data_IF_145860163764
#
_entry.id   IF_145860163764
#
_cell.length_a   1.000
_cell.length_b   1.000
_cell.length_c   1.000
_cell.angle_alpha   90.00
_cell.angle_beta   90.00
_cell.angle_gamma   90.00
#
_symmetry.space_group_name_H-M   'P 1'
#
loop_
_entity.id
_entity.type
_entity.pdbx_description
1 polymer ?
#
# COMPACT_ATOMS: atom_id res chain seq x y z
N UNK A 1 -20.77 21.79 8.59
CA UNK A 1 -19.66 22.41 7.41
C UNK A 1 -18.45 21.85 7.79
N UNK A 2 -17.98 21.94 9.36
CA UNK A 2 -16.93 21.88 9.30
C UNK A 2 -16.11 20.84 9.02
N UNK A 3 -16.63 19.38 9.72
CA UNK A 3 -16.31 17.70 9.53
C UNK A 3 -16.47 17.31 8.09
N UNK A 4 -17.22 17.96 7.17
CA UNK A 4 -17.13 17.59 6.00
C UNK A 4 -15.48 18.34 5.31
N UNK A 5 -15.66 19.51 5.32
CA UNK A 5 -14.18 20.12 4.65
C UNK A 5 -13.23 19.41 5.34
N UNK A 6 -12.66 18.79 6.70
CA UNK A 6 -11.88 18.00 7.10
C UNK A 6 -11.67 16.72 6.56
N UNK A 7 -12.76 15.65 6.34
CA UNK A 7 -12.59 14.84 6.04
C UNK A 7 -12.12 14.76 4.43
N UNK A 8 -13.05 15.86 3.82
CA UNK A 8 -12.01 16.48 2.12
C UNK A 8 -10.85 16.34 2.35
N UNK A 9 -10.46 16.97 3.20
CA UNK A 9 -8.55 17.72 3.39
C UNK A 9 -7.81 16.15 3.56
N UNK A 10 -8.45 15.49 4.37
CA UNK A 10 -7.34 14.23 4.94
C UNK A 10 -8.12 13.52 3.68
N UNK A 11 -9.18 13.00 3.14
CA UNK A 11 -8.67 11.95 1.63
C UNK A 11 -7.87 12.79 1.02
N UNK A 12 -7.95 14.27 0.26
CA UNK A 12 -7.22 14.39 -0.13
C UNK A 12 -5.79 14.29 -0.07
N UNK A 13 -5.68 14.61 0.92
CA UNK A 13 -3.56 14.70 1.50
C UNK A 13 -3.29 12.96 1.54
N UNK A 14 -4.24 12.11 1.95
CA UNK A 14 -4.15 10.81 2.12
C UNK A 14 -3.97 10.29 0.81
N UNK A 15 -4.57 10.31 -0.50
CA UNK A 15 -4.64 9.81 -1.74
C UNK A 15 -3.27 10.72 -2.27
N UNK A 16 -2.86 12.30 -2.17
CA UNK A 16 -1.64 12.64 -2.47
C UNK A 16 -0.10 12.14 -2.00
N UNK A 17 -0.31 11.75 -0.79
CA UNK A 17 0.75 10.87 -0.02
C UNK A 17 0.55 9.02 -1.06
N UNK A 18 -0.64 8.73 -1.52
CA UNK A 18 -0.22 7.72 -2.10
C UNK A 18 -0.36 7.86 -3.56
N UNK A 19 -0.55 8.46 -4.17
CA UNK A 19 0.07 8.59 -5.07
C UNK A 19 1.43 8.85 -5.70
N UNK A 20 2.10 9.67 -4.69
CA UNK A 20 3.56 10.13 -4.61
C UNK A 20 4.33 8.34 -4.22
N UNK A 21 4.10 7.95 -3.39
CA UNK A 21 4.25 6.19 -2.74
C UNK A 21 4.12 5.09 -3.78
N UNK A 22 3.06 5.53 -5.20
CA UNK A 22 2.78 4.92 -5.91
C UNK A 22 3.92 4.91 -6.94
N UNK A 23 3.85 6.24 -7.32
CA UNK A 23 5.05 6.79 -8.66
C UNK A 23 6.41 6.51 -8.05
N UNK A 24 6.47 6.65 -6.84
CA UNK A 24 8.13 6.64 -6.43
C UNK A 24 8.59 4.53 -6.06
N UNK A 25 7.21 3.92 -6.37
CA UNK A 25 7.45 2.26 -6.18
C UNK A 25 7.28 2.31 -7.65
N UNK A 26 6.68 2.35 -8.78
CA UNK A 26 6.94 2.42 -9.94
C UNK A 26 8.36 2.58 -10.40
N UNK A 27 8.73 4.29 -10.06
CA UNK A 27 10.20 4.52 -10.41
C UNK A 27 11.13 3.40 -10.10
N UNK A 28 11.16 3.06 -8.84
CA UNK A 28 12.14 1.38 -8.27
C UNK A 28 12.09 0.48 -8.96
N UNK A 29 10.69 0.08 -9.42
CA UNK A 29 10.91 -1.15 -10.09
C UNK A 29 11.09 -1.05 -11.38
N UNK A 30 10.81 0.37 -12.23
CA UNK A 30 11.30 0.18 -13.42
C UNK A 30 13.52 0.28 -13.38
N UNK A 31 13.58 1.24 -12.28
CA UNK A 31 15.14 1.13 -12.16
C UNK A 31 15.72 0.13 -11.55
N UNK A 32 15.02 -0.72 -11.04
CA UNK A 32 15.52 -2.23 -10.55
C UNK A 32 15.25 -3.22 -11.36
N UNK A 33 14.47 -3.11 -12.66
CA UNK A 33 14.38 -4.11 -13.78
C UNK A 33 15.53 -3.03 -14.65
N UNK A 34 15.88 -2.16 -14.76
CA UNK A 34 16.96 -2.10 -16.03
C UNK A 34 18.45 -1.98 -15.14
N UNK A 35 18.68 -1.41 -13.84
CA UNK A 35 19.54 -1.33 -12.51
C UNK A 35 19.79 -2.30 -11.49
N UNK A 36 19.76 -3.42 -11.86
CA UNK A 36 19.35 -4.73 -10.45
C UNK A 36 20.49 -3.75 -9.08
N UNK A 37 19.83 -4.17 -7.70
CA UNK A 37 20.75 -3.32 -6.64
C UNK A 37 22.05 -4.27 -6.71
N UNK A 38 23.25 -3.83 -6.39
CA UNK A 38 24.62 -4.60 -5.42
C UNK A 38 23.53 -5.29 -4.72
N UNK A 39 24.47 -6.98 -4.91
CA UNK A 39 24.03 -7.82 -3.44
C UNK A 39 24.57 -7.70 -2.28
N UNK A 40 23.92 -7.09 -1.52
CA UNK A 40 24.61 -6.81 0.11
C UNK A 40 23.93 -7.76 1.18
N UNK A 41 22.95 -8.17 0.57
CA UNK A 41 22.42 -9.50 1.88
C UNK A 41 22.55 -10.79 1.07
N UNK A 42 22.85 -10.90 -0.39
CA UNK A 42 22.81 -12.54 -0.97
C UNK A 42 24.20 -12.26 -1.73
N UNK A 43 24.69 -13.35 -1.18
CA UNK A 43 26.04 -14.05 -1.98
C UNK A 43 26.05 -13.85 -3.66
N UNK A 44 25.46 -13.78 -4.09
CA UNK A 44 25.13 -13.55 -5.65
C UNK A 44 24.27 -12.53 -5.97
N UNK A 45 24.46 -12.29 -7.16
CA UNK A 45 23.54 -11.16 -8.10
C UNK A 45 22.38 -11.64 -7.72
N UNK A 46 21.41 -10.29 -7.66
CA UNK A 46 19.88 -10.44 -6.79
C UNK A 46 19.16 -10.86 -8.45
N UNK A 47 19.71 -10.61 -9.47
CA UNK A 47 19.24 -10.79 -10.93
C UNK A 47 19.47 -12.38 -11.19
N UNK A 48 20.08 -13.51 -10.38
CA UNK A 48 20.28 -14.37 -11.13
C UNK A 48 19.11 -15.26 -9.86
N UNK A 49 18.26 -14.98 -9.04
CA UNK A 49 17.22 -15.15 -8.29
C UNK A 49 16.10 -15.41 -8.84
N UNK A 50 15.52 -16.09 -9.34
CA UNK A 50 13.62 -15.86 -9.89
C UNK A 50 12.63 -14.77 -9.13
N UNK A 51 12.68 -15.33 -7.67
CA UNK A 51 11.89 -14.70 -6.81
C UNK A 51 12.69 -12.91 -6.86
N UNK A 52 13.40 -12.28 -7.32
CA UNK A 52 13.96 -11.01 -7.61
C UNK A 52 12.96 -10.20 -8.43
N UNK A 53 12.84 -11.09 -9.71
CA UNK A 53 11.88 -10.75 -10.83
C UNK A 53 10.22 -10.92 -10.32
N UNK A 54 9.75 -11.65 -9.79
CA UNK A 54 8.45 -11.96 -9.00
C UNK A 54 7.99 -10.75 -8.33
N UNK A 55 9.24 -10.72 -7.24
CA UNK A 55 9.26 -9.40 -6.46
C UNK A 55 9.12 -8.12 -7.22
N UNK A 56 9.38 -7.94 -8.48
CA UNK A 56 9.61 -6.60 -8.82
C UNK A 56 8.01 -6.50 -10.15
N UNK A 57 7.62 -7.59 -10.26
CA UNK A 57 6.06 -7.79 -10.94
C UNK A 57 5.22 -7.88 -9.67
N UNK A 58 5.35 -7.87 -8.74
CA UNK A 58 4.23 -8.24 -7.71
C UNK A 58 4.24 -6.31 -6.79
N UNK A 59 5.35 -5.57 -6.95
CA UNK A 59 5.50 -4.58 -6.01
C UNK A 59 5.16 -3.63 -7.85
N UNK A 60 5.51 -4.02 -8.60
CA UNK A 60 5.11 -3.51 -10.07
C UNK A 60 3.56 -2.88 -10.48
N UNK A 61 2.41 -4.81 -9.64
CA UNK A 61 0.75 -4.72 -10.17
C UNK A 61 0.62 -3.68 -8.92
N UNK A 62 1.36 -3.77 -7.77
CA UNK A 62 0.67 -2.99 -6.54
C UNK A 62 0.82 -1.64 -6.91
N UNK A 63 1.64 -1.36 -6.66
CA UNK A 63 1.83 0.57 -7.11
C UNK A 63 1.16 0.43 -7.97
N UNK A 64 0.63 0.24 -9.35
CA UNK A 64 -0.69 0.31 -10.50
C UNK A 64 -1.54 0.28 -9.80
N UNK A 65 -2.11 -0.65 -9.12
CA UNK A 65 -3.21 -1.11 -8.21
C UNK A 65 -3.43 0.60 -7.34
N UNK A 66 -2.34 0.72 -6.39
CA UNK A 66 -2.25 2.12 -5.79
C UNK A 66 -2.52 3.39 -6.19
N UNK A 67 -2.15 3.74 -7.50
CA UNK A 67 -1.80 5.07 -8.01
C UNK A 67 -3.66 4.83 -8.86
N UNK A 68 -3.65 3.57 -9.35
CA UNK A 68 -5.23 3.63 -10.25
C UNK A 68 -6.39 4.26 -9.25
N UNK A 69 -6.07 3.32 -7.90
CA UNK A 69 -6.72 3.86 -6.60
C UNK A 69 -7.05 5.42 -6.12
N UNK A 70 -5.77 6.08 -6.56
CA UNK A 70 -5.43 6.88 -5.63
C UNK A 70 -6.00 8.15 -6.42
N UNK A 71 -6.10 7.80 -8.17
CA UNK A 71 -6.35 8.64 -8.92
C UNK A 71 -7.80 9.16 -8.76
N UNK A 72 -8.55 7.27 -8.75
CA UNK A 72 -9.74 7.47 -8.62
C UNK A 72 -10.11 8.22 -7.40
N UNK A 73 -9.78 7.95 -6.06
CA UNK A 73 -10.10 8.62 -5.04
C UNK A 73 -10.01 10.23 -4.95
N UNK A 74 -8.97 10.88 -5.90
CA UNK A 74 -8.46 12.22 -6.01
C UNK A 74 -10.09 13.17 -6.79
N UNK A 75 -10.06 12.01 -7.93
CA UNK A 75 -11.28 12.22 -9.38
C UNK A 75 -12.87 12.10 -8.37
N UNK A 76 -13.06 11.31 -7.43
CA UNK A 76 -14.51 10.82 -6.33
C UNK A 76 -14.70 11.93 -6.00
N UNK A 77 -13.33 12.82 -5.45
CA UNK A 77 -13.98 13.90 -4.60
C UNK A 77 -14.32 15.28 -5.33
N UNK A 78 -13.32 15.32 -6.32
CA UNK A 78 -14.14 16.68 -7.24
C UNK A 78 -15.41 16.46 -8.28
N UNK A 79 -15.76 15.20 -8.49
CA UNK A 79 -17.14 15.27 -9.08
C UNK A 79 -18.45 15.02 -8.40
N UNK A 80 -17.89 14.65 -7.11
CA UNK A 80 -18.94 14.80 -6.21
C UNK A 80 -20.28 13.32 -5.96
N UNK A 81 -19.56 12.70 -6.89
CA UNK A 81 -20.51 11.24 -7.43
C UNK A 81 -20.34 10.32 -6.20
N UNK A 82 -21.32 9.45 -5.62
CA UNK A 82 -21.08 8.59 -4.45
C UNK A 82 -20.61 7.51 -5.49
N UNK A 83 -21.29 6.92 -6.38
CA UNK A 83 -20.47 5.31 -7.07
C UNK A 83 -18.87 5.66 -6.97
N UNK A 84 -18.85 6.68 -7.75
CA UNK A 84 -17.18 6.39 -7.85
C UNK A 84 -16.15 6.33 -6.57
N UNK A 85 -17.11 7.44 -5.43
CA UNK A 85 -16.97 6.98 -3.84
C UNK A 85 -16.78 5.73 -3.38
N UNK A 86 -18.04 4.90 -3.92
CA UNK A 86 -17.93 4.23 -3.18
C UNK A 86 -17.10 2.54 -3.94
N UNK A 87 -17.02 2.49 -5.35
CA UNK A 87 -15.84 1.74 -5.97
C UNK A 87 -14.30 2.06 -5.83
N UNK A 88 -14.06 3.49 -5.43
CA UNK A 88 -12.85 3.68 -4.38
C UNK A 88 -12.91 3.28 -3.37
N UNK A 89 -14.11 3.37 -2.26
CA UNK A 89 -13.71 2.27 -0.99
C UNK A 89 -13.86 0.52 -1.05
N UNK A 90 -14.29 0.02 -1.55
CA UNK A 90 -14.61 -1.58 -2.32
C UNK A 90 -13.14 -1.51 -2.62
N UNK A 91 -12.06 -0.88 -3.65
CA UNK A 91 -10.67 -0.90 -3.83
C UNK A 91 -9.85 -1.02 -2.64
N UNK A 92 -10.05 0.05 -1.82
CA UNK A 92 -9.06 0.58 -0.65
C UNK A 92 -9.20 -1.07 0.62
N UNK A 93 -10.54 -1.35 0.60
CA UNK A 93 -10.93 -2.74 1.32
C UNK A 93 -10.11 -3.69 0.67
N UNK A 94 -9.76 -4.11 -0.39
CA UNK A 94 -9.74 -4.98 -1.39
C UNK A 94 -7.94 -4.84 -0.76
N UNK A 95 -7.28 -3.80 -1.04
CA UNK A 95 -5.86 -3.54 -0.74
C UNK A 95 -5.48 -3.63 0.96
N UNK A 96 -6.24 -2.92 2.05
CA UNK A 96 -5.90 -3.42 3.01
C UNK A 96 -6.15 -4.97 3.46
N UNK A 97 -6.85 -6.22 2.31
CA UNK A 97 -6.97 -7.58 2.64
C UNK A 97 -5.43 -8.29 2.28
N UNK A 98 -5.16 -7.32 1.22
CA UNK A 98 -4.14 -8.12 0.30
C UNK A 98 -2.87 -8.02 1.45
N UNK A 99 -2.68 -6.69 1.67
CA UNK A 99 -1.59 -6.09 3.06
C UNK A 99 -1.56 -7.11 3.99
N UNK A 100 -2.78 -7.11 4.67
CA UNK A 100 -3.18 -8.14 5.71
C UNK A 100 -2.50 -9.62 5.65
N UNK A 101 -3.12 -10.20 3.89
CA UNK A 101 -2.29 -11.69 4.04
C UNK A 101 -0.85 -11.69 3.82
N UNK A 102 -0.32 -9.92 3.38
CA UNK A 102 1.01 -9.99 3.18
C UNK A 102 1.35 -10.49 4.35
N UNK A 103 1.12 -9.65 5.21
CA UNK A 103 1.81 -9.31 6.12
C UNK A 103 2.20 -10.12 7.19
N UNK A 104 0.85 -11.40 7.56
CA UNK A 104 0.23 -12.78 8.01
C UNK A 104 1.64 -13.79 7.55
N UNK A 105 1.20 -13.69 6.16
CA UNK A 105 2.41 -14.41 5.56
C UNK A 105 4.33 -14.20 5.80
N UNK A 106 4.47 -12.98 5.66
CA UNK A 106 5.57 -12.69 6.23
C UNK A 106 5.69 -12.69 7.82
N UNK A 107 5.08 -12.37 8.86
CA UNK A 107 5.36 -13.21 10.27
C UNK A 107 5.68 -14.49 10.68
N UNK A 108 4.79 -15.16 9.64
CA UNK A 108 4.80 -16.76 9.63
C UNK A 108 5.75 -17.39 9.10
N UNK A 109 6.53 -16.81 7.89
CA UNK A 109 8.04 -17.34 7.45
C UNK A 109 8.70 -16.90 7.37
N UNK A 110 8.76 -15.74 8.29
CA UNK A 110 10.22 -14.83 9.22
C UNK A 110 10.94 -16.25 9.78
N UNK A 111 10.65 -16.95 10.73
CA UNK A 111 11.56 -17.53 11.57
C UNK A 111 12.23 -18.63 10.57
N UNK A 112 11.42 -19.09 9.51
CA UNK A 112 12.22 -19.74 8.71
C UNK A 112 13.25 -19.05 7.85
N UNK A 113 12.89 -18.24 7.27
CA UNK A 113 13.44 -17.37 5.99
C UNK A 113 15.44 -16.96 7.07
N UNK A 114 14.98 -16.53 8.21
CA UNK A 114 16.27 -15.76 9.06
C UNK A 114 17.20 -17.34 9.38
N UNK A 115 16.64 -18.83 9.87
CA UNK A 115 16.96 -20.06 9.26
C UNK A 115 17.94 -20.15 8.41
N UNK A 116 17.55 -19.80 7.78
CA UNK A 116 18.15 -20.59 5.98
C UNK A 116 18.89 -19.11 5.72
N UNK A 117 18.78 -18.40 5.92
CA UNK A 117 20.23 -17.18 5.60
C UNK A 117 21.01 -16.91 6.40
N UNK A 118 20.72 -17.40 8.05
CA UNK A 118 21.63 -18.13 8.59
C UNK A 118 22.80 -19.20 8.15
N UNK A 119 22.08 -19.79 7.80
CA UNK A 119 22.76 -21.26 6.89
C UNK A 119 23.58 -20.78 5.70
N UNK A 120 23.43 -20.11 5.36
CA UNK A 120 23.99 -19.88 3.90
C UNK A 120 25.32 -18.78 4.27
N UNK A 121 24.95 -18.04 5.47
CA UNK A 121 26.46 -16.93 5.96
C UNK A 121 27.33 -17.81 6.82
N UNK A 122 26.77 -18.96 7.69
CA UNK A 122 27.59 -19.61 8.57
C UNK A 122 29.14 -19.63 8.29
N UNK A 123 29.14 -20.28 6.91
CA UNK A 123 30.92 -20.86 6.62
C UNK A 123 30.97 -19.57 5.77
N UNK A 124 30.68 -18.40 5.47
CA UNK A 124 31.54 -17.52 4.43
C UNK A 124 32.25 -16.76 5.71
N UNK A 125 33.25 -16.13 4.98
CA UNK A 125 34.49 -15.52 5.63
C UNK A 125 33.91 -14.47 6.20
N UNK A 126 32.49 -13.63 5.45
CA UNK A 126 32.14 -12.24 6.06
C UNK A 126 31.20 -12.63 7.13
N UNK A 127 31.26 -13.81 8.12
CA UNK A 127 30.12 -14.20 8.89
C UNK A 127 30.99 -15.29 9.66
N UNK A 128 32.54 -15.51 9.99
CA UNK A 128 33.34 -16.12 10.31
C UNK A 128 32.47 -16.03 12.08
N UNK A 129 32.76 -17.27 12.87
CA UNK A 129 32.32 -17.94 14.08
C UNK A 129 33.21 -16.71 15.33
N UNK A 130 32.25 -15.69 16.11
CA UNK A 130 33.30 -14.94 16.62
C UNK A 130 33.27 -13.32 16.11
N UNK A 131 32.62 -12.57 14.89
CA UNK A 131 32.05 -11.84 14.49
C UNK A 131 30.75 -11.43 14.51
N UNK A 132 30.55 -10.65 14.25
CA UNK A 132 29.18 -9.66 14.03
C UNK A 132 28.80 -9.92 12.27
N UNK A 133 28.37 -10.65 11.97
CA UNK A 133 27.74 -10.88 10.92
C UNK A 133 26.76 -9.83 9.91
N UNK A 134 27.51 -8.64 9.63
CA UNK A 134 26.82 -7.39 8.46
C UNK A 134 25.55 -8.08 7.71
N UNK A 135 25.76 -8.69 7.14
CA UNK A 135 24.49 -8.92 6.20
C UNK A 135 23.18 -9.47 6.96
N UNK A 136 23.35 -10.30 8.10
CA UNK A 136 22.48 -10.65 8.58
C UNK A 136 21.83 -9.58 9.56
N UNK A 137 22.75 -8.46 10.15
CA UNK A 137 22.09 -7.45 10.94
C UNK A 137 21.44 -6.27 9.96
N UNK A 138 22.00 -6.30 8.82
CA UNK A 138 21.19 -5.01 8.03
C UNK A 138 20.14 -5.92 7.38
N UNK A 139 20.03 -7.41 6.99
CA UNK A 139 18.65 -7.75 6.93
C UNK A 139 17.87 -7.35 7.62
N UNK A 140 17.69 -8.23 9.71
CA UNK A 140 17.18 -7.90 10.18
C UNK A 140 16.59 -6.56 10.56
N UNK A 141 17.92 -5.33 10.04
CA UNK A 141 17.28 -4.33 10.32
C UNK A 141 16.27 -3.46 9.20
N UNK A 142 16.16 -4.06 8.32
CA UNK A 142 15.60 -3.84 6.91
C UNK A 142 14.05 -4.65 7.09
N UNK A 143 13.92 -5.66 8.01
CA UNK A 143 12.75 -6.16 8.11
C UNK A 143 12.23 -5.42 9.02
N UNK A 144 12.38 -4.84 10.35
CA UNK A 144 12.02 -4.36 10.83
C UNK A 144 11.51 -2.68 10.32
N UNK A 145 12.12 -2.17 9.79
CA UNK A 145 11.66 -0.76 9.17
C UNK A 145 10.84 -1.43 8.05
N UNK A 146 10.85 -2.17 7.15
CA UNK A 146 9.62 -2.75 6.57
C UNK A 146 8.22 -2.76 6.74
N UNK A 147 8.06 -3.50 8.35
CA UNK A 147 7.66 -4.07 9.40
C UNK A 147 6.71 -2.55 9.68
N UNK A 148 7.40 -1.90 10.38
CA UNK A 148 7.20 -0.67 10.88
C UNK A 148 6.49 0.09 9.84
N UNK A 149 7.05 0.37 8.61
CA UNK A 149 6.66 1.14 7.73
C UNK A 149 5.27 0.60 7.32
N UNK A 150 5.11 -0.66 6.81
CA UNK A 150 3.46 -1.32 7.32
C UNK A 150 2.50 -1.18 7.84
N UNK A 151 2.89 -0.94 9.31
CA UNK A 151 2.26 -0.50 10.21
C UNK A 151 1.78 0.93 9.99
N UNK A 152 2.89 1.89 9.68
CA UNK A 152 2.18 2.94 9.79
C UNK A 152 1.28 3.34 8.08
N UNK A 153 1.49 2.75 7.35
CA UNK A 153 0.93 2.94 6.15
C UNK A 153 -0.68 2.16 5.92
N UNK A 154 -1.04 1.27 6.70
CA UNK A 154 -2.39 0.46 7.47
C UNK A 154 -3.33 1.46 8.17
N UNK A 155 -2.23 2.39 9.30
CA UNK A 155 -3.13 2.75 9.91
C UNK A 155 -3.37 4.10 9.06
N UNK A 156 -2.96 4.91 7.99
CA UNK A 156 -3.04 5.90 7.07
C UNK A 156 -4.22 5.32 6.29
N UNK A 157 -4.10 3.93 5.70
CA UNK A 157 -5.51 3.70 4.71
C UNK A 157 -6.64 3.48 6.09
N UNK A 158 -6.80 3.19 6.97
CA UNK A 158 -8.04 2.83 8.31
C UNK A 158 -7.99 4.21 8.23
N UNK A 159 -7.54 5.36 8.39
CA UNK A 159 -7.94 7.02 8.61
C UNK A 159 -8.98 7.46 7.09
N UNK A 160 -7.95 7.08 5.92
CA UNK A 160 -8.00 7.72 4.49
C UNK A 160 -9.63 6.51 4.81
N UNK A 161 -9.82 5.33 5.06
CA UNK A 161 -11.09 4.31 4.73
C UNK A 161 -12.30 5.14 5.30
N UNK A 162 -12.09 5.57 6.77
CA UNK A 162 -13.10 6.11 7.49
C UNK A 162 -13.42 7.46 7.09
N UNK A 163 -12.43 8.68 6.41
CA UNK A 163 -12.99 9.55 6.13
C UNK A 163 -13.67 9.53 4.57
N UNK A 164 -13.51 8.34 3.54
CA UNK A 164 -14.21 8.29 2.81
C UNK A 164 -15.34 7.76 2.92
N UNK A 165 -15.15 6.93 3.52
CA UNK A 165 -16.86 5.93 4.10
C UNK A 165 -17.99 7.47 4.84
N UNK A 166 -17.48 8.38 5.89
CA UNK A 166 -18.41 9.15 6.09
C UNK A 166 -18.75 10.20 4.87
N UNK A 167 -17.86 10.58 3.91
CA UNK A 167 -18.33 11.17 2.59
C UNK A 167 -19.27 10.28 1.80
N UNK A 168 -19.20 9.52 1.55
CA UNK A 168 -19.88 7.98 0.66
C UNK A 168 -21.03 8.14 0.77
N UNK A 169 -21.27 8.03 2.75
CA UNK A 169 -23.23 8.31 3.58
C UNK A 169 -23.41 9.53 3.63
N UNK A 170 -22.56 10.79 3.75
CA UNK A 170 -23.46 11.79 3.25
C UNK A 170 -23.54 12.22 2.03
N UNK A 171 -22.76 11.98 1.24
CA UNK A 171 -23.32 12.32 -0.21
C UNK A 171 -24.85 11.19 -0.83
N UNK A 172 -24.34 9.81 -0.49
CA UNK A 172 -25.60 9.24 -0.38
C UNK A 172 -26.81 9.62 0.01
N UNK A 173 -27.10 10.40 1.46
CA UNK A 173 -27.91 10.40 1.80
C UNK A 173 -28.84 12.17 1.46
N UNK A 174 -27.67 13.14 0.68
CA UNK A 174 -28.02 14.25 0.16
C UNK A 174 -28.30 14.06 -1.41
N UNK A 175 -28.34 12.55 -1.89
CA UNK A 175 -28.40 12.69 -3.39
C UNK A 175 -30.07 11.56 -2.95
N UNK A 176 -30.02 10.63 -2.68
CA UNK A 176 -31.46 10.08 -1.68
C UNK A 176 -32.47 11.23 -1.33
N UNK A 177 -32.29 12.11 -0.52
CA UNK A 177 -33.21 13.48 0.05
C UNK A 177 -33.42 14.43 -1.76
N UNK A 178 -32.60 14.20 -2.18
CA UNK A 178 -33.17 15.37 -3.32
C UNK A 178 -34.07 14.48 -4.44
N UNK A 179 -33.81 13.27 -4.75
CA UNK A 179 -34.64 12.10 -5.42
C UNK A 179 -35.88 12.17 -4.35
N UNK A 180 -36.10 12.10 -3.30
CA UNK A 180 -37.67 12.47 -2.90
C UNK A 180 -38.32 13.57 -2.82
N UNK A 181 -37.87 15.02 -2.59
CA UNK A 181 -37.84 15.96 -3.31
C UNK A 181 -38.69 16.04 -4.87
N UNK A 182 -37.46 15.49 -5.57
CA UNK A 182 -38.32 15.61 -7.04
C UNK A 182 -39.47 14.64 -7.37
N UNK A 183 -39.31 13.93 -6.81
CA UNK A 183 -40.83 13.10 -6.72
C UNK A 183 -41.72 13.88 -5.78
N UNK A 184 -41.86 14.11 -4.78
CA UNK A 184 -42.91 15.40 -4.27
C UNK A 184 -43.07 16.38 -5.25
N UNK A 185 -42.71 16.92 -6.06
CA UNK A 185 -42.79 17.45 -6.71
C UNK A 185 -43.42 17.43 -7.78
N UNK A 186 -43.20 16.37 -8.49
CA UNK A 186 -43.74 15.35 -9.61
C UNK A 186 -45.36 15.01 -9.20
N UNK A 187 -45.04 13.91 -7.81
CA UNK A 187 -46.77 13.89 -7.32
C UNK A 187 -47.91 15.17 -6.80
N UNK A 188 -47.63 16.48 -7.14
CA UNK A 188 -48.43 17.48 -6.72
C UNK A 188 -48.37 18.12 -8.05
N UNK A 189 -48.30 17.77 -9.28
CA UNK A 189 -48.69 18.50 -10.97
C UNK A 189 -49.53 17.44 -11.26
#
# INVERSE_FOLDING_TARGET
MAFTRFARCVATLTNLVFLSVAVSLLLITLLSAFNPPKPVVSPEKVNEYPQFIVTLLLIGCYATFLFVLSLLGLISLCFLNSILLFVFILGQVAMMFIIGISFAFTLTVRKRLHLKLEDIWKNKPSCMEGQTCIPLETFRSSESLLIFLLVIFLVVQIIQLIASWYLCERRSSQEKYKLQLQKADEDDE
#
